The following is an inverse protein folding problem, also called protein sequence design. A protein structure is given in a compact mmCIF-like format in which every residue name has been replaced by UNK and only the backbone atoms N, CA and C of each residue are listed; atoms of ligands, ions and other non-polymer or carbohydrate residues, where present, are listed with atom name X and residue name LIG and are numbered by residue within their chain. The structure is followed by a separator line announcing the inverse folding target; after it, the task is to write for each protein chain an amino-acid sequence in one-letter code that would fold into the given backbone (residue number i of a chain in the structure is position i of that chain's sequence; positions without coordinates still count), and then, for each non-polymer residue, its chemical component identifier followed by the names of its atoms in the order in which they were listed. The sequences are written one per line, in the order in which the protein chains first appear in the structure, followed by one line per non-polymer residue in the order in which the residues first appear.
data_IF_320288045827
#
_entry.id   IF_320288045827
#
_cell.length_a   1.000
_cell.length_b   1.000
_cell.length_c   1.000
_cell.angle_alpha   90.00
_cell.angle_beta   90.00
_cell.angle_gamma   90.00
#
_symmetry.space_group_name_H-M   'P 1'
#
loop_
_entity.id
_entity.type
_entity.pdbx_description
1 polymer ?
#
# COMPACT_ATOMS: atom_id res chain seq x y z
N UNK A 1 -9.39 16.42 11.49
CA UNK A 1 -9.33 17.50 9.59
C UNK A 1 -8.99 19.13 10.24
N UNK A 2 -8.50 19.64 9.42
CA UNK A 2 -9.22 21.06 9.46
C UNK A 2 -10.21 21.11 8.19
N UNK A 3 -9.97 20.59 7.30
CA UNK A 3 -10.73 20.30 5.75
C UNK A 3 -10.84 19.03 5.79
N UNK A 4 -12.08 18.79 4.71
CA UNK A 4 -12.39 17.98 3.82
C UNK A 4 -11.07 16.81 2.91
N UNK A 5 -10.97 18.10 2.41
CA UNK A 5 -9.49 17.37 1.93
C UNK A 5 -8.73 16.24 2.59
N UNK A 6 -8.50 16.41 3.72
CA UNK A 6 -8.00 15.38 4.76
C UNK A 6 -9.08 13.94 4.72
N UNK A 7 -10.28 13.99 4.48
CA UNK A 7 -11.09 13.13 4.72
C UNK A 7 -10.69 11.89 4.91
N UNK A 8 -10.17 11.01 3.66
CA UNK A 8 -9.20 9.84 3.67
C UNK A 8 -8.77 9.74 4.87
N UNK A 9 -7.69 10.85 5.39
CA UNK A 9 -7.02 10.63 6.93
C UNK A 9 -7.89 9.81 7.72
N UNK A 10 -8.93 10.76 7.84
CA UNK A 10 -10.13 9.79 9.02
C UNK A 10 -10.44 8.36 8.62
N UNK A 11 -11.04 8.22 7.31
CA UNK A 11 -11.71 6.98 6.70
C UNK A 11 -10.60 5.89 6.45
N UNK A 12 -9.93 6.19 5.72
CA UNK A 12 -8.91 5.10 5.41
C UNK A 12 -7.77 5.09 6.91
N UNK A 13 -7.82 5.49 7.24
CA UNK A 13 -7.07 5.70 8.39
C UNK A 13 -7.80 4.37 9.78
N UNK A 14 -9.32 4.77 9.97
CA UNK A 14 -9.99 3.94 10.81
C UNK A 14 -10.48 2.54 9.89
N UNK A 15 -10.66 2.11 8.60
CA UNK A 15 -10.72 1.03 8.11
C UNK A 15 -8.95 0.08 8.63
N UNK A 16 -8.16 0.96 7.90
CA UNK A 16 -6.92 0.27 8.24
C UNK A 16 -6.25 -0.29 9.66
N UNK A 17 -6.77 0.86 10.49
CA UNK A 17 -6.50 0.87 12.39
C UNK A 17 -7.71 -0.69 12.52
N UNK A 18 -8.76 -0.59 11.54
CA UNK A 18 -9.75 -1.45 12.01
C UNK A 18 -9.08 -3.22 11.80
N UNK A 19 -8.71 -3.13 10.60
CA UNK A 19 -7.88 -4.50 10.47
C UNK A 19 -7.19 -5.00 11.00
N UNK A 20 -5.81 -4.12 11.14
CA UNK A 20 -4.46 -4.37 11.97
C UNK A 20 -5.06 -4.73 13.48
N UNK A 21 -6.00 -3.75 14.15
CA UNK A 21 -6.06 -3.95 15.54
C UNK A 21 -6.82 -5.66 15.50
N UNK A 22 -7.66 -6.10 14.71
CA UNK A 22 -8.57 -7.25 14.65
C UNK A 22 -7.50 -8.19 14.62
N UNK A 23 -6.15 -8.45 13.56
CA UNK A 23 -5.58 -9.03 13.95
C UNK A 23 -4.76 -9.39 14.95
N UNK A 24 -3.99 -8.23 15.47
CA UNK A 24 -3.12 -7.76 16.76
C UNK A 24 -3.75 -8.57 18.44
N UNK A 25 -5.36 -7.95 18.18
CA UNK A 25 -5.99 -8.13 19.31
C UNK A 25 -6.92 -9.17 19.52
N UNK A 26 -7.15 -10.08 18.53
CA UNK A 26 -8.63 -10.83 18.92
C UNK A 26 -8.31 -12.04 18.02
N UNK A 27 -9.10 -12.98 17.65
CA UNK A 27 -9.44 -14.44 17.22
C UNK A 27 -9.46 -14.27 15.82
N UNK A 28 -9.31 -13.35 15.13
CA UNK A 28 -9.44 -12.74 13.93
C UNK A 28 -8.66 -12.37 12.74
N UNK A 29 -7.29 -13.42 12.94
CA UNK A 29 -6.31 -13.49 12.18
C UNK A 29 -6.15 -13.51 10.42
N UNK A 30 -7.18 -13.44 10.05
CA UNK A 30 -7.51 -13.68 8.34
C UNK A 30 -8.33 -11.60 8.22
N UNK A 31 -8.42 -11.24 9.12
CA UNK A 31 -8.80 -10.23 9.19
C UNK A 31 -8.09 -9.36 7.59
N UNK A 32 -7.06 -9.31 7.22
CA UNK A 32 -6.41 -9.08 6.09
C UNK A 32 -6.67 -10.08 4.78
N UNK A 33 -7.06 -10.91 5.09
CA UNK A 33 -7.42 -11.68 3.74
C UNK A 33 -8.87 -11.43 3.51
N UNK A 34 -9.84 -10.80 4.51
CA UNK A 34 -11.35 -10.45 4.45
C UNK A 34 -10.66 -9.29 3.55
N UNK A 35 -9.88 -8.25 4.12
CA UNK A 35 -10.19 -7.10 3.49
C UNK A 35 -9.58 -7.28 1.67
N UNK A 36 -8.61 -8.02 1.66
CA UNK A 36 -7.68 -8.10 0.19
C UNK A 36 -9.19 -9.03 -0.91
N UNK A 37 -10.13 -9.27 -0.30
CA UNK A 37 -11.11 -10.47 -1.20
C UNK A 37 -12.04 -8.89 -1.18
N UNK A 38 -12.48 -8.54 -0.49
CA UNK A 38 -13.98 -7.51 -0.29
C UNK A 38 -13.90 -6.19 -0.20
N UNK A 39 -12.93 -5.55 0.09
CA UNK A 39 -13.02 -4.20 0.74
C UNK A 39 -11.68 -3.94 -0.67
N UNK A 40 -10.29 -4.37 -0.65
CA UNK A 40 -9.49 -4.11 -1.67
C UNK A 40 -10.14 -4.20 -3.38
N UNK A 41 -10.60 -5.52 -3.47
CA UNK A 41 -11.53 -4.90 -4.49
C UNK A 41 -12.45 -4.57 -4.56
N UNK A 42 -13.41 -4.15 -4.23
CA UNK A 42 -14.29 -2.91 -4.22
C UNK A 42 -13.30 -1.54 -4.87
N UNK A 43 -11.69 -1.38 -4.13
CA UNK A 43 -11.42 -0.42 -4.57
C UNK A 43 -10.66 -0.90 -5.80
N UNK A 44 -10.13 -1.62 -6.31
CA UNK A 44 -9.43 -2.10 -8.11
C UNK A 44 -10.57 -1.60 -8.88
N UNK A 45 -12.00 -2.15 -8.75
CA UNK A 45 -13.11 -1.92 -9.66
C UNK A 45 -13.21 -0.17 -9.11
N UNK A 46 -13.09 0.93 -8.53
CA UNK A 46 -13.06 2.37 -8.32
C UNK A 46 -12.16 2.76 -9.30
N UNK A 47 -10.98 2.57 -8.89
CA UNK A 47 -10.28 2.90 -9.28
C UNK A 47 -9.26 2.89 -11.37
N UNK A 48 -10.02 2.17 -11.60
CA UNK A 48 -10.07 1.66 -13.12
C UNK A 48 -11.39 2.23 -13.58
N UNK A 49 -12.45 3.01 -13.18
CA UNK A 49 -13.47 3.56 -13.91
C UNK A 49 -12.87 5.41 -13.70
N UNK A 50 -13.65 5.80 -15.14
CA UNK A 50 -13.59 7.33 -15.52
C UNK A 50 -13.68 8.24 -14.19
N UNK A 51 -14.55 7.58 -13.26
CA UNK A 51 -14.17 8.61 -12.10
C UNK A 51 -13.71 8.17 -10.47
N UNK A 52 -12.48 7.74 -11.25
CA UNK A 52 -11.42 7.98 -10.35
C UNK A 52 -11.02 8.81 -10.13
N UNK A 53 -10.03 8.98 -8.53
CA UNK A 53 -9.47 10.56 -8.46
C UNK A 53 -8.28 9.65 -7.39
N UNK A 54 -7.63 10.73 -7.20
CA UNK A 54 -6.72 10.99 -6.18
C UNK A 54 -6.89 10.12 -4.87
N UNK A 55 -6.23 9.62 -3.90
CA UNK A 55 -6.67 9.34 -2.16
C UNK A 55 -6.95 10.95 -1.52
N UNK A 56 -5.58 11.56 -1.77
CA UNK A 56 -6.04 12.80 -0.90
C UNK A 56 -6.04 13.59 -2.69
N UNK A 57 -7.81 14.33 -2.50
CA UNK A 57 -8.79 14.71 -3.56
C UNK A 57 -8.93 16.12 -2.90
N UNK A 58 -8.88 17.18 -4.20
CA UNK A 58 -9.34 18.35 -3.47
C UNK A 58 -11.01 18.76 -3.55
N UNK A 59 -10.85 18.89 -2.57
CA UNK A 59 -12.54 18.90 -2.06
C UNK A 59 -13.13 20.58 -2.14
N UNK A 60 -13.33 21.08 -3.08
CA UNK A 60 -13.88 22.40 -3.21
C UNK A 60 -15.14 23.01 -2.84
N UNK A 61 -15.91 22.03 -2.28
CA UNK A 61 -17.44 21.80 -1.92
C UNK A 61 -17.94 20.87 -1.10
N UNK A 62 -19.01 21.27 -0.81
CA UNK A 62 -19.71 19.44 -0.01
C UNK A 62 -20.42 18.58 -1.13
N UNK A 63 -20.51 19.11 -2.53
CA UNK A 63 -21.13 17.85 -3.14
C UNK A 63 -19.62 16.90 -3.88
N UNK A 64 -18.69 18.19 -4.00
CA UNK A 64 -17.23 17.10 -3.94
C UNK A 64 -16.91 15.63 -2.65
N UNK A 65 -17.38 16.28 -1.38
CA UNK A 65 -17.01 15.24 -0.37
C UNK A 65 -18.05 14.50 -0.70
N UNK A 66 -19.24 14.79 -0.91
CA UNK A 66 -20.60 13.77 -1.07
C UNK A 66 -19.75 12.49 -1.65
N UNK A 67 -19.61 12.89 -3.35
CA UNK A 67 -19.18 11.77 -4.37
C UNK A 67 -17.63 11.07 -3.67
N UNK A 68 -16.92 11.64 -2.68
CA UNK A 68 -15.86 11.13 -2.61
C UNK A 68 -15.79 9.79 -1.01
N UNK A 69 -17.05 10.00 -0.56
CA UNK A 69 -16.92 8.47 0.23
C UNK A 69 -17.46 7.46 -0.80
N UNK A 70 -16.25 6.77 -0.79
CA UNK A 70 -15.88 6.03 -1.84
C UNK A 70 -14.94 5.31 -1.64
N UNK A 71 -14.80 3.41 -2.54
CA UNK A 71 -13.46 2.73 -2.67
C UNK A 71 -12.31 3.18 -2.28
N UNK A 72 -12.16 4.61 -2.85
CA UNK A 72 -10.61 4.89 -2.94
C UNK A 72 -10.65 5.85 -1.64
N UNK A 73 -11.62 6.36 -0.83
CA UNK A 73 -11.11 7.02 0.06
C UNK A 73 -11.46 5.82 1.41
N UNK A 74 -11.71 5.42 0.69
CA UNK A 74 -11.83 4.36 2.16
C UNK A 74 -10.65 2.84 2.06
N UNK A 75 -11.06 2.21 1.20
CA UNK A 75 -9.97 0.30 0.63
C UNK A 75 -9.23 0.69 0.00
N UNK A 76 -8.69 1.93 -1.30
CA UNK A 76 -7.31 2.43 -1.89
C UNK A 76 -6.73 2.91 -0.47
N UNK A 77 -7.04 4.05 -0.27
CA UNK A 77 -6.48 4.86 0.92
C UNK A 77 -5.64 3.57 2.26
N UNK A 78 -6.40 2.65 2.86
CA UNK A 78 -6.21 1.96 3.64
C UNK A 78 -5.14 0.98 3.34
N UNK A 79 -5.62 0.80 1.62
CA UNK A 79 -4.10 -0.20 0.63
C UNK A 79 -2.79 0.81 1.17
N UNK A 80 -3.17 1.71 1.27
CA UNK A 80 -1.92 3.07 0.99
C UNK A 80 -1.24 2.95 2.13
N UNK A 81 -2.14 2.80 3.27
CA UNK A 81 -1.40 2.63 4.65
C UNK A 81 -1.10 1.98 4.88
N UNK A 82 -1.54 0.68 4.55
CA UNK A 82 -0.44 -0.70 5.09
C UNK A 82 0.99 -0.69 3.86
N UNK A 83 1.20 -0.17 2.68
CA UNK A 83 1.62 0.12 1.81
C UNK A 83 3.07 0.81 2.60
N UNK A 84 2.56 1.90 3.55
CA UNK A 84 3.60 2.68 4.27
C UNK A 84 4.06 2.29 5.43
N UNK A 85 3.31 1.61 6.22
CA UNK A 85 3.77 0.94 6.90
C UNK A 85 4.80 0.01 6.74
N UNK A 86 5.00 -1.03 5.51
CA UNK A 86 5.88 -1.83 4.96
C UNK A 86 6.69 -0.90 4.89
N UNK A 87 6.37 0.07 4.03
CA UNK A 87 7.82 1.07 3.40
C UNK A 87 8.44 1.62 4.83
N UNK A 88 7.79 2.53 5.88
CA UNK A 88 8.71 2.89 7.08
C UNK A 88 9.14 1.74 7.98
N UNK A 89 8.13 0.69 7.79
CA UNK A 89 8.16 -0.71 9.35
C UNK A 89 7.93 -0.35 10.23
N UNK A 90 6.83 -1.32 10.93
CA UNK A 90 5.48 -1.21 11.26
C UNK A 90 5.94 -0.68 12.64
N UNK A 91 7.37 -0.84 13.54
CA UNK A 91 7.40 -0.13 14.55
C UNK A 91 7.79 1.62 14.95
N UNK A 92 8.43 1.79 13.24
CA UNK A 92 8.49 3.40 13.25
C UNK A 92 7.31 3.87 12.88
N UNK A 93 6.34 3.42 12.31
CA UNK A 93 4.57 4.06 11.94
C UNK A 93 4.10 3.90 13.42
N UNK A 94 3.85 2.56 14.29
CA UNK A 94 3.76 2.84 15.43
C UNK A 94 4.46 3.83 16.33
N UNK A 95 5.44 4.29 16.41
CA UNK A 95 6.09 5.13 16.80
C UNK A 95 5.71 6.86 16.39
N UNK A 96 6.21 6.73 15.26
CA UNK A 96 5.30 7.65 14.68
C UNK A 96 3.60 8.50 14.96
N UNK A 97 2.75 7.39 14.93
CA UNK A 97 1.52 7.33 15.21
C UNK A 97 1.32 8.24 16.75
N UNK A 98 2.22 7.53 17.86
CA UNK A 98 1.97 7.56 19.50
C UNK A 98 2.29 9.41 19.43
N UNK A 99 3.76 9.34 18.76
CA UNK A 99 4.01 10.81 18.68
C UNK A 99 3.23 12.05 18.41
N UNK A 100 2.77 11.86 17.10
CA UNK A 100 1.09 12.41 16.17
C UNK A 100 -0.18 12.43 17.16
N UNK A 101 -0.63 11.61 17.93
CA UNK A 101 -1.33 11.60 18.57
C UNK A 101 -1.58 12.43 20.07
N UNK A 102 -0.31 12.70 20.53
CA UNK A 102 0.53 13.08 21.51
C UNK A 102 0.38 14.11 21.51
N UNK A 103 1.06 14.89 20.25
CA UNK A 103 1.09 16.10 20.01
C UNK A 103 -0.30 16.85 19.54
N UNK A 104 -1.26 16.33 18.87
CA UNK A 104 -2.70 15.98 18.72
C UNK A 104 -3.51 16.17 19.47
N UNK A 105 -3.52 15.23 20.33
CA UNK A 105 -4.35 14.99 21.29
C UNK A 105 -5.98 16.14 21.46
N UNK A 106 -6.91 16.07 21.25
CA UNK A 106 -7.74 16.79 21.12
C UNK A 106 -8.04 18.06 20.21
N UNK A 107 -7.21 17.82 19.15
CA UNK A 107 -6.79 18.76 18.26
C UNK A 107 -7.28 18.63 16.93
N UNK A 108 -7.18 19.20 16.02
CA UNK A 108 -7.20 19.14 14.51
C UNK A 108 -5.48 18.95 13.94
N UNK A 109 -5.48 18.06 13.06
CA UNK A 109 -4.34 17.93 12.78
C UNK A 109 -4.66 18.10 10.60
N UNK A 110 -3.09 17.81 10.34
CA UNK A 110 -3.08 17.69 8.73
C UNK A 110 -2.46 16.59 8.08
N UNK A 111 -2.76 15.92 6.91
CA UNK A 111 -1.26 15.07 6.18
C UNK A 111 -0.30 15.47 6.78
N UNK A 112 0.76 16.81 6.36
CA UNK A 112 1.51 17.01 6.71
C UNK A 112 1.87 16.93 8.28
N UNK A 113 1.11 16.82 8.93
CA UNK A 113 1.39 16.86 10.41
C UNK A 113 1.80 15.26 10.81
N UNK A 114 1.14 14.28 10.17
CA UNK A 114 0.88 13.13 10.52
C UNK A 114 2.80 12.83 9.58
N UNK A 115 2.96 13.13 8.53
CA UNK A 115 4.28 12.67 7.71
C UNK A 115 5.06 13.28 8.42
N UNK A 116 4.93 14.16 9.05
CA UNK A 116 6.39 14.85 9.87
C UNK A 116 6.75 13.76 10.84
N UNK A 117 5.79 13.30 11.40
CA UNK A 117 6.03 12.29 12.88
C UNK A 117 6.46 10.60 12.41
N UNK A 118 6.03 10.38 11.11
CA UNK A 118 6.35 9.33 10.50
C UNK A 118 7.69 9.58 10.03
N UNK A 119 8.06 10.56 9.25
CA UNK A 119 9.43 11.09 9.13
C UNK A 119 11.07 11.15 10.01
N UNK A 120 9.80 11.62 11.10
CA UNK A 120 11.07 11.69 11.78
C UNK A 120 11.32 10.32 12.79
N UNK A 121 10.07 9.31 12.80
CA UNK A 121 10.19 8.10 13.92
C UNK A 121 11.32 7.24 12.91
N UNK A 122 10.88 7.09 10.99
CA UNK A 122 11.43 6.40 10.54
C UNK A 122 12.75 6.57 9.47
N UNK A 123 13.20 8.00 9.62
CA UNK A 123 14.35 8.48 9.08
C UNK A 123 14.18 8.43 7.47
N UNK A 124 12.92 7.93 7.03
CA UNK A 124 12.72 8.15 5.47
C UNK A 124 11.78 9.76 5.03
N UNK A 125 12.67 10.05 4.03
CA UNK A 125 11.61 11.08 3.47
C UNK A 125 10.53 10.57 2.97
N UNK A 126 9.21 10.79 3.03
CA UNK A 126 7.92 11.16 2.79
C UNK A 126 7.50 11.79 1.25
N UNK A 127 7.99 12.68 1.15
CA UNK A 127 7.97 13.50 -0.63
C UNK A 127 7.41 13.01 -1.22
N UNK A 128 8.06 12.12 -2.24
CA UNK A 128 7.93 11.02 -3.60
C UNK A 128 7.27 10.38 -3.25
N UNK A 129 6.75 9.67 -1.68
CA UNK A 129 6.04 8.41 -1.62
C UNK A 129 4.68 9.20 -1.72
N UNK A 130 4.51 10.22 -0.64
CA UNK A 130 3.16 10.53 -0.85
C UNK A 130 2.63 10.97 -1.94
N UNK A 131 3.50 11.94 -3.21
CA UNK A 131 3.12 12.29 -4.60
C UNK A 131 2.48 11.17 -5.34
N UNK A 132 3.71 10.04 -5.50
CA UNK A 132 3.13 9.10 -5.73
C UNK A 132 1.83 8.28 -5.47
N UNK A 133 1.43 7.76 -4.14
CA UNK A 133 0.48 7.07 -3.79
C UNK A 133 -0.39 8.24 -3.40
N UNK A 134 -0.50 8.97 -2.75
CA UNK A 134 -1.82 9.68 -2.48
C UNK A 134 -2.45 10.73 -3.35
N UNK A 135 -1.30 11.37 -4.22
CA UNK A 135 -1.92 12.72 -5.42
C UNK A 135 -2.01 11.95 -6.72
N UNK A 136 -1.78 10.87 -6.86
CA UNK A 136 -2.24 10.17 -8.37
C UNK A 136 -3.30 9.05 -8.24
N UNK A 137 -3.94 8.63 -9.51
CA UNK A 137 -5.31 7.47 -9.72
C UNK A 137 -4.55 6.48 -10.48
N UNK A 138 -5.26 5.54 -10.19
CA UNK A 138 -4.79 4.26 -10.60
C UNK A 138 -3.92 3.09 -10.19
N UNK A 139 -3.90 2.24 -10.74
CA UNK A 139 -3.42 0.37 -10.42
C UNK A 139 -2.12 0.26 -11.35
N UNK A 140 -0.88 -0.03 -10.16
CA UNK A 140 0.39 -0.33 -11.12
C UNK A 140 0.11 -1.82 -11.12
N UNK A 141 0.75 -2.41 -11.92
CA UNK A 141 0.64 -3.70 -12.56
C UNK A 141 1.86 -4.33 -12.05
N UNK A 142 2.35 -4.91 -11.26
CA UNK A 142 3.84 -5.82 -10.51
C UNK A 142 3.72 -7.29 -11.22
N UNK A 143 4.50 -7.58 -12.03
CA UNK A 143 4.78 -8.92 -12.81
C UNK A 143 5.85 -9.50 -12.24
N UNK A 144 6.12 -10.92 -12.02
CA UNK A 144 7.47 -11.58 -11.81
C UNK A 144 8.20 -11.76 -13.50
N UNK A 145 9.30 -11.65 -13.32
CA UNK A 145 9.50 -11.62 -14.42
C UNK A 145 10.98 -12.65 -14.34
N UNK A 146 11.12 -14.15 -14.98
CA UNK A 146 11.92 -15.56 -14.27
C UNK A 146 12.59 -16.25 -15.71
N UNK A 147 13.81 -15.80 -15.22
CA UNK A 147 14.37 -17.26 -16.40
C UNK A 147 15.00 -18.57 -15.50
N UNK A 148 14.56 -19.43 -15.99
CA UNK A 148 14.97 -20.44 -15.38
C UNK A 148 15.36 -21.69 -16.47
N UNK A 149 16.45 -22.32 -16.09
CA UNK A 149 17.54 -23.05 -16.71
C UNK A 149 17.66 -24.32 -15.94
N UNK A 150 17.27 -25.95 -16.32
CA UNK A 150 17.77 -27.20 -15.79
C UNK A 150 16.89 -26.59 -14.56
N UNK A 151 15.96 -26.38 -13.84
CA UNK A 151 15.20 -26.29 -12.69
C UNK A 151 15.15 -25.65 -11.73
N UNK A 152 16.75 -24.33 -12.43
CA UNK A 152 17.46 -23.60 -11.24
C UNK A 152 16.97 -21.76 -12.25
N UNK A 153 16.27 -21.53 -10.88
CA UNK A 153 16.44 -19.40 -11.64
C UNK A 153 17.35 -19.34 -11.71
N UNK A 154 17.94 -18.76 -12.63
CA UNK A 154 18.78 -17.90 -13.05
C UNK A 154 18.91 -16.58 -13.03
N UNK A 155 17.34 -16.29 -12.83
CA UNK A 155 17.33 -14.49 -12.73
C UNK A 155 15.88 -14.40 -12.42
N UNK A 156 15.36 -13.79 -11.61
CA UNK A 156 14.42 -12.81 -10.73
C UNK A 156 14.26 -11.57 -10.82
N UNK A 157 13.41 -11.12 -11.49
CA UNK A 157 12.73 -9.09 -11.15
C UNK A 157 11.35 -9.45 -11.51
N UNK A 158 11.14 -8.28 -10.57
CA UNK A 158 9.49 -7.64 -10.83
C UNK A 158 9.77 -6.75 -11.76
N UNK A 159 9.00 -6.66 -12.44
CA UNK A 159 8.41 -5.47 -13.23
C UNK A 159 7.33 -4.92 -12.51
N UNK A 160 7.41 -3.01 -12.88
CA UNK A 160 6.20 -2.33 -12.39
C UNK A 160 5.84 -1.96 -14.00
N UNK A 161 4.50 -1.89 -14.10
CA UNK A 161 3.95 -0.99 -15.34
C UNK A 161 2.93 -0.16 -14.39
N UNK A 162 3.04 1.09 -15.58
CA UNK A 162 2.53 2.27 -14.99
C UNK A 162 0.56 1.58 -14.70
N UNK A 163 -0.66 2.65 -14.27
CA UNK A 163 -1.82 2.43 -14.31
C UNK A 163 -2.11 2.64 -16.32
N UNK A 164 -2.84 1.61 -16.88
CA UNK A 164 -3.16 1.39 -18.10
C UNK A 164 -5.02 2.06 -18.10
N UNK A 165 -5.52 2.08 -16.61
CA UNK A 165 -6.95 2.36 -16.93
C UNK A 165 -7.72 3.63 -15.82
N UNK A 166 -8.39 4.21 -15.47
CA UNK A 166 -8.83 4.05 -16.84
C UNK A 166 -7.90 5.38 -17.92
N UNK A 167 -8.00 5.41 -19.38
CA UNK A 167 -7.26 6.05 -20.45
C UNK A 167 -6.77 7.13 -19.91
N UNK A 168 -6.05 8.10 -20.19
CA UNK A 168 -5.52 9.20 -19.90
C UNK A 168 -5.03 9.35 -18.61
N UNK A 169 -4.61 8.78 -17.72
CA UNK A 169 -3.95 8.64 -16.51
C UNK A 169 -2.54 9.11 -16.90
N UNK A 170 -1.92 9.81 -15.71
CA UNK A 170 -0.41 9.95 -15.60
C UNK A 170 -0.09 8.79 -15.30
N UNK A 171 1.23 8.14 -16.33
CA UNK A 171 1.81 7.28 -15.99
C UNK A 171 2.96 7.17 -14.85
N UNK A 172 2.30 7.12 -13.91
CA UNK A 172 2.95 7.37 -12.57
C UNK A 172 3.21 5.63 -12.09
N UNK A 173 4.62 5.33 -11.94
CA UNK A 173 5.43 4.22 -11.18
C UNK A 173 5.25 4.88 -9.55
N UNK A 174 5.35 3.86 -8.73
CA UNK A 174 4.99 3.66 -7.67
C UNK A 174 6.21 3.10 -6.81
N UNK A 175 6.79 3.47 -5.63
CA UNK A 175 7.49 2.78 -4.63
C UNK A 175 6.86 1.95 -3.85
N UNK A 176 7.19 1.28 -4.18
CA UNK A 176 6.27 -0.25 -3.10
C UNK A 176 7.74 -0.88 -2.67
N UNK A 177 7.09 -1.53 -1.18
CA UNK A 177 8.31 -2.34 -0.53
C UNK A 177 7.02 -3.49 -0.39
N UNK A 178 7.01 -4.72 -0.95
CA UNK A 178 6.51 -6.05 -1.03
C UNK A 178 7.35 -7.47 -0.65
N UNK A 179 6.34 -8.60 -0.09
CA UNK A 179 7.19 -9.82 0.20
C UNK A 179 7.31 -10.52 -0.97
N UNK A 180 8.33 -10.92 -1.54
CA UNK A 180 8.01 -12.11 -2.25
C UNK A 180 8.14 -13.39 -1.38
N UNK A 181 7.05 -14.25 -1.47
CA UNK A 181 7.36 -15.68 -1.22
C UNK A 181 8.17 -16.39 -1.45
N UNK A 182 8.61 -17.18 -1.20
CA UNK A 182 9.45 -19.00 -2.02
C UNK A 182 8.88 -19.94 -0.93
N UNK A 183 8.04 -20.75 -1.72
CA UNK A 183 7.23 -21.82 -1.26
C UNK A 183 7.62 -23.02 -1.27
N UNK A 184 7.65 -24.62 -0.68
CA UNK A 184 7.65 -25.54 -1.69
C UNK A 184 6.72 -26.79 -0.90
N UNK A 185 6.33 -27.77 -2.03
CA UNK A 185 5.38 -28.60 -1.46
C UNK A 185 5.79 -29.93 -0.66
N UNK A 186 5.25 -30.07 0.44
CA UNK A 186 5.98 -30.81 1.59
C UNK A 186 4.23 -31.62 1.58
N UNK A 187 4.50 -32.53 0.83
CA UNK A 187 2.92 -33.82 0.71
C UNK A 187 2.08 -33.36 0.22
N UNK A 188 1.87 -32.28 -0.68
CA UNK A 188 0.63 -31.59 -1.53
C UNK A 188 0.26 -30.75 -0.61
N UNK A 189 0.98 -30.01 0.50
CA UNK A 189 1.27 -28.50 0.83
C UNK A 189 2.07 -27.63 0.45
N UNK A 190 1.59 -26.40 -0.12
CA UNK A 190 2.41 -25.47 0.25
C UNK A 190 2.93 -24.89 1.22
N UNK A 191 4.19 -24.83 1.73
CA UNK A 191 4.52 -24.31 2.98
C UNK A 191 5.25 -23.18 2.44
N UNK A 192 5.10 -21.83 3.15
CA UNK A 192 6.27 -20.59 3.20
C UNK A 192 7.44 -21.17 3.66
N UNK A 193 8.69 -21.22 2.86
CA UNK A 193 10.04 -21.45 3.28
C UNK A 193 10.27 -20.61 3.38
N UNK A 194 10.91 -19.36 2.81
CA UNK A 194 11.25 -17.61 2.37
C UNK A 194 10.35 -16.77 2.17
N UNK A 195 10.64 -15.91 2.74
CA UNK A 195 10.08 -14.76 2.66
C UNK A 195 11.35 -13.90 2.24
N UNK A 196 11.30 -12.68 1.24
CA UNK A 196 12.22 -12.13 0.88
C UNK A 196 11.70 -10.36 0.68
N UNK A 197 11.95 -9.57 1.52
CA UNK A 197 11.35 -8.37 0.99
C UNK A 197 11.82 -7.32 -0.02
N UNK A 198 11.49 -6.73 -0.61
CA UNK A 198 11.85 -5.68 -1.85
C UNK A 198 11.11 -4.84 -1.68
N UNK A 199 12.06 -3.88 -2.45
CA UNK A 199 11.49 -2.28 -2.51
C UNK A 199 11.68 -2.24 -4.39
N UNK A 200 10.38 -1.54 -4.11
CA UNK A 200 10.13 -1.57 -6.23
C UNK A 200 9.91 -0.77 -6.63
N UNK A 201 11.17 0.18 -7.05
CA UNK A 201 10.92 1.41 -6.93
C UNK A 201 11.59 1.81 -8.50
N UNK A 202 11.81 0.77 -9.57
CA UNK A 202 11.67 1.21 -10.79
C UNK A 202 11.08 0.61 -11.83
N UNK A 203 10.91 0.98 -13.19
CA UNK A 203 10.52 -0.28 -13.92
C UNK A 203 10.59 -1.76 -13.89
N UNK A 204 12.13 -2.34 -13.76
CA UNK A 204 12.61 -3.51 -13.38
C UNK A 204 13.58 -3.31 -12.02
N UNK A 205 12.97 -4.21 -11.51
CA UNK A 205 13.73 -4.34 -10.31
C UNK A 205 14.37 -5.86 -9.69
N UNK A 206 15.23 -6.13 -10.08
CA UNK A 206 16.36 -7.15 -9.72
C UNK A 206 16.21 -7.66 -8.64
N UNK A 207 15.90 -9.07 -8.20
CA UNK A 207 15.71 -9.64 -6.90
C UNK A 207 17.29 -11.07 -6.77
N UNK A 208 18.21 -10.72 -6.41
CA UNK A 208 19.68 -11.62 -7.30
C UNK A 208 19.47 -12.31 -5.62
N UNK A 209 18.69 -12.56 -4.64
CA UNK A 209 18.88 -13.37 -3.67
C UNK A 209 17.88 -14.58 -4.04
N UNK A 210 16.84 -14.64 -5.04
CA UNK A 210 16.14 -15.74 -5.76
C UNK A 210 17.26 -16.38 -6.32
N UNK A 211 18.43 -15.83 -7.06
CA UNK A 211 19.23 -16.54 -7.95
C UNK A 211 19.41 -17.60 -7.69
N UNK A 212 19.79 -18.97 -8.09
CA UNK A 212 20.28 -20.15 -7.27
C UNK A 212 19.29 -21.37 -7.19
N UNK A 213 18.23 -20.50 -6.40
CA UNK A 213 16.55 -21.27 -5.67
C UNK A 213 15.97 -22.34 -7.41
N UNK A 214 16.04 -23.76 -6.66
CA UNK A 214 15.20 -24.53 -7.58
C UNK A 214 13.34 -23.91 -7.67
N UNK A 215 12.97 -24.00 -8.88
CA UNK A 215 11.47 -24.01 -9.29
C UNK A 215 10.54 -24.87 -8.71
N UNK A 216 10.23 -24.59 -7.75
CA UNK A 216 9.15 -25.90 -7.27
C UNK A 216 8.52 -26.56 -8.51
#
# INVERSE_FOLDING_TARGET
MKWWDDLWLNESFAEWAAHFSSVAATRYTDAWTSFSVLRKAWAYRQDQLPSTHPIAADMTDLDAVRVNFDGITYAKGASALKQLVAWVGEDNFLAGLRAYFGDFAWRNATLPDLLRHLEAASGRDLTDWTRQWLQTSGVNLLRPELTVTDGVIERFAIRQEPPAMPPGLEPVLRDHRIGVGLYIDLQGQLVLDRLIEVDVTGVVNEVPEIAGERQP
#
